data_IF_464492809545
#
_entry.id   IF_464492809545
#
_cell.length_a   1.000
_cell.length_b   1.000
_cell.length_c   1.000
_cell.angle_alpha   90.00
_cell.angle_beta   90.00
_cell.angle_gamma   90.00
#
_symmetry.space_group_name_H-M   'P 1'
#
loop_
_entity.id
_entity.type
_entity.pdbx_description
1 polymer ?
#
# COMPACT_ATOMS: atom_id res chain seq x y z
N UNK A 1 15.48 47.92 33.18
CA UNK A 1 16.52 48.25 31.84
C UNK A 1 17.84 47.92 32.18
N UNK A 2 18.23 47.23 33.55
CA UNK A 2 19.27 46.74 33.46
C UNK A 2 19.58 45.52 32.90
N UNK A 3 18.82 44.58 32.50
CA UNK A 3 18.91 43.63 31.60
C UNK A 3 19.42 43.17 30.11
N UNK A 4 18.48 44.61 30.04
CA UNK A 4 18.98 44.88 28.21
C UNK A 4 20.30 45.52 27.45
N UNK A 5 20.79 45.86 28.61
CA UNK A 5 22.02 46.46 29.23
C UNK A 5 22.89 45.55 29.10
N UNK A 6 23.06 44.36 29.85
CA UNK A 6 23.98 42.80 29.82
C UNK A 6 23.89 42.28 28.83
N UNK A 7 22.71 41.74 28.21
CA UNK A 7 22.71 40.98 26.48
C UNK A 7 23.61 42.27 25.75
N UNK A 8 22.87 42.97 25.76
CA UNK A 8 24.10 43.77 24.58
C UNK A 8 25.62 44.03 24.86
N UNK A 9 26.16 43.76 25.89
CA UNK A 9 27.25 43.79 26.38
C UNK A 9 28.19 42.32 26.26
N UNK A 10 27.22 41.37 26.47
CA UNK A 10 27.68 39.88 26.01
C UNK A 10 27.39 39.73 24.62
N UNK A 11 26.66 40.12 23.45
CA UNK A 11 26.66 40.13 22.31
C UNK A 11 27.54 40.69 21.25
N UNK A 12 28.41 42.03 22.27
CA UNK A 12 29.28 42.89 21.88
C UNK A 12 30.51 41.97 22.35
N UNK A 13 30.68 41.33 23.24
CA UNK A 13 31.76 40.56 23.67
C UNK A 13 31.90 39.41 22.99
N UNK A 14 30.79 38.90 22.41
CA UNK A 14 31.11 37.53 21.74
C UNK A 14 31.66 37.66 20.19
N UNK A 15 30.83 39.60 19.91
CA UNK A 15 31.58 39.56 18.57
C UNK A 15 32.47 40.11 18.43
N UNK A 16 33.60 40.67 19.61
CA UNK A 16 34.26 41.47 19.57
C UNK A 16 35.59 39.99 19.82
N UNK A 17 34.96 38.54 20.21
CA UNK A 17 35.96 37.32 20.19
C UNK A 17 35.93 36.61 19.00
N UNK A 18 34.41 36.74 18.36
CA UNK A 18 34.47 36.25 16.97
C UNK A 18 35.67 36.53 15.61
N UNK A 19 35.54 38.39 16.42
CA UNK A 19 36.72 39.37 15.12
C UNK A 19 38.44 38.46 15.15
N UNK A 20 38.25 37.90 15.69
CA UNK A 20 39.56 37.54 16.34
C UNK A 20 40.16 36.34 15.19
N UNK A 21 38.64 35.53 14.58
CA UNK A 21 38.43 34.80 13.39
C UNK A 21 38.17 35.58 12.51
N UNK A 22 39.63 35.87 11.86
CA UNK A 22 39.51 36.59 10.47
C UNK A 22 38.26 35.38 9.11
N UNK A 23 37.45 35.82 8.87
CA UNK A 23 36.99 35.85 7.71
C UNK A 23 37.84 35.89 7.04
N UNK A 24 38.08 34.07 6.54
CA UNK A 24 38.97 34.11 5.35
C UNK A 24 38.75 34.75 3.96
N UNK A 25 39.24 35.05 2.83
CA UNK A 25 39.46 36.34 2.38
C UNK A 25 38.33 35.28 1.45
N UNK A 26 38.90 33.66 1.22
CA UNK A 26 37.59 32.74 0.14
C UNK A 26 36.62 32.57 0.84
N UNK A 27 36.07 32.44 2.20
CA UNK A 27 35.29 32.04 3.03
C UNK A 27 33.72 32.00 1.92
N UNK A 28 33.43 33.60 1.15
CA UNK A 28 32.17 33.63 0.53
C UNK A 28 32.04 32.90 -0.36
N UNK A 29 33.11 32.63 -1.16
CA UNK A 29 33.51 31.79 -2.14
C UNK A 29 33.25 30.26 -1.95
N UNK A 30 34.06 29.86 -1.01
CA UNK A 30 33.52 28.62 -0.37
C UNK A 30 32.21 28.40 -0.03
N UNK A 31 31.61 29.31 0.87
CA UNK A 31 29.77 29.12 1.42
C UNK A 31 29.27 29.03 -0.18
N UNK A 32 29.00 29.61 -1.16
CA UNK A 32 28.69 29.66 -2.32
C UNK A 32 29.19 28.37 -2.93
N UNK A 33 30.14 28.00 -2.85
CA UNK A 33 30.01 26.63 -3.34
C UNK A 33 29.63 25.21 -2.64
N UNK A 34 29.33 25.77 -1.65
CA UNK A 34 29.00 24.46 -0.41
C UNK A 34 27.05 24.95 -0.77
N UNK A 35 26.67 26.16 -0.86
CA UNK A 35 25.25 26.14 -0.76
C UNK A 35 24.99 25.52 -2.33
N UNK A 36 25.76 25.83 -3.18
CA UNK A 36 25.37 25.38 -4.78
C UNK A 36 25.31 23.54 -4.83
N UNK A 37 26.40 23.28 -4.08
CA UNK A 37 26.49 21.89 -3.93
C UNK A 37 25.20 21.00 -3.32
N UNK A 38 24.96 21.66 -1.88
CA UNK A 38 23.56 21.42 -1.33
C UNK A 38 22.15 21.87 -1.60
N UNK A 39 22.44 22.58 -2.49
CA UNK A 39 20.76 22.81 -3.67
C UNK A 39 20.90 22.09 -4.65
N UNK A 40 21.82 21.26 -5.42
CA UNK A 40 22.19 20.17 -6.23
C UNK A 40 21.83 18.93 -5.81
N UNK A 41 22.14 18.39 -4.54
CA UNK A 41 21.80 17.51 -3.56
C UNK A 41 20.77 17.21 -3.02
N UNK A 42 19.73 18.33 -2.82
CA UNK A 42 18.30 18.74 -2.17
C UNK A 42 17.86 18.81 -3.43
N UNK A 43 18.07 18.70 -4.60
CA UNK A 43 17.18 18.61 -5.74
C UNK A 43 15.79 19.90 -6.50
N UNK A 44 16.42 21.39 -5.51
CA UNK A 44 16.03 22.60 -5.30
C UNK A 44 16.15 22.89 -6.93
N UNK A 45 17.05 22.75 -7.11
CA UNK A 45 17.21 23.48 -9.04
C UNK A 45 16.89 22.69 -10.12
N UNK A 46 16.43 21.23 -9.72
CA UNK A 46 16.02 20.28 -10.69
C UNK A 46 13.96 21.02 -10.95
N UNK A 47 13.78 21.60 -12.10
CA UNK A 47 12.53 21.80 -12.66
C UNK A 47 12.02 20.27 -13.03
N UNK A 48 11.22 19.89 -12.37
CA UNK A 48 9.77 18.75 -12.86
C UNK A 48 9.34 18.56 -13.75
N UNK A 49 9.81 17.90 -14.92
CA UNK A 49 9.20 17.54 -16.12
C UNK A 49 8.17 16.70 -16.17
N UNK A 50 7.34 17.32 -16.90
CA UNK A 50 6.22 15.74 -17.22
C UNK A 50 6.40 14.78 -17.32
N UNK A 51 7.49 14.66 -17.61
CA UNK A 51 7.94 13.03 -18.24
C UNK A 51 8.33 12.79 -16.78
N UNK A 52 9.29 12.96 -16.00
CA UNK A 52 9.60 13.08 -14.51
C UNK A 52 8.38 12.48 -13.45
N UNK A 53 7.09 13.34 -14.00
CA UNK A 53 6.20 13.07 -12.74
C UNK A 53 5.35 11.30 -13.56
N UNK A 54 5.19 11.22 -15.02
CA UNK A 54 4.78 10.24 -15.52
C UNK A 54 5.43 9.01 -15.14
N UNK A 55 7.21 9.28 -15.06
CA UNK A 55 8.04 8.18 -14.32
C UNK A 55 7.59 7.62 -13.10
N UNK A 56 7.50 8.49 -12.19
CA UNK A 56 7.11 8.21 -10.87
C UNK A 56 5.90 7.82 -10.67
N UNK A 57 5.19 8.71 -11.30
CA UNK A 57 3.36 7.41 -11.25
C UNK A 57 3.11 6.58 -11.66
N UNK A 58 3.80 5.77 -12.53
CA UNK A 58 4.29 4.79 -13.64
C UNK A 58 4.76 3.38 -12.30
N UNK A 59 6.10 4.05 -11.50
CA UNK A 59 6.63 3.32 -10.75
C UNK A 59 5.85 2.93 -9.12
N UNK A 60 5.20 3.96 -8.92
CA UNK A 60 4.50 4.24 -8.03
C UNK A 60 2.58 3.03 -8.13
N UNK A 61 2.54 3.28 -9.47
CA UNK A 61 1.32 1.96 -9.81
C UNK A 61 1.74 0.70 -9.51
N UNK A 62 2.94 0.49 -10.59
CA UNK A 62 3.75 -0.73 -10.41
C UNK A 62 4.17 -1.41 -8.94
N UNK A 63 4.33 -0.43 -8.23
CA UNK A 63 4.89 -0.98 -6.63
C UNK A 63 3.57 -1.23 -5.97
N UNK A 64 2.25 -0.12 -6.35
CA UNK A 64 1.23 -0.72 -5.75
C UNK A 64 0.93 -1.90 -5.94
N UNK A 65 0.72 -2.10 -7.37
CA UNK A 65 -0.06 -3.83 -7.83
C UNK A 65 1.14 -4.66 -7.14
N UNK A 66 2.06 -4.32 -7.36
CA UNK A 66 3.19 -5.46 -6.64
C UNK A 66 2.97 -5.67 -5.05
N UNK A 67 2.62 -4.68 -4.63
CA UNK A 67 1.43 -5.02 -2.98
C UNK A 67 0.54 -5.77 -2.80
N UNK A 68 -0.16 -4.94 -3.86
CA UNK A 68 -1.51 -6.16 -3.82
C UNK A 68 -1.25 -7.62 -4.64
N UNK A 69 -0.63 -8.11 -5.21
CA UNK A 69 -0.09 -9.17 -5.67
C UNK A 69 0.79 -10.22 -4.72
N UNK A 70 1.04 -9.16 -3.66
CA UNK A 70 2.08 -10.15 -2.49
C UNK A 70 1.35 -9.85 -1.41
N UNK A 71 0.52 -9.28 -1.29
CA UNK A 71 -0.89 -9.35 -0.08
C UNK A 71 -1.58 -10.60 -0.42
N UNK A 72 -1.81 -10.32 -1.78
CA UNK A 72 -3.23 -11.96 -2.24
C UNK A 72 -2.78 -13.21 -1.86
N UNK A 73 -1.10 -13.21 -2.64
CA UNK A 73 0.24 -14.44 -2.17
C UNK A 73 0.58 -14.70 -0.84
N UNK A 74 0.53 -13.82 0.02
CA UNK A 74 0.72 -14.07 1.81
C UNK A 74 -1.24 -14.75 2.29
N UNK A 75 -2.25 -14.46 1.84
CA UNK A 75 -3.40 -14.52 2.33
C UNK A 75 -3.79 -16.09 1.78
N UNK A 76 -2.73 -16.21 0.34
CA UNK A 76 -3.55 -17.43 -0.11
C UNK A 76 -2.34 -18.34 0.32
N UNK A 77 -1.16 -18.24 0.88
CA UNK A 77 -0.10 -19.12 1.77
C UNK A 77 -0.50 -19.71 3.38
N UNK A 78 -1.39 -18.80 3.37
CA UNK A 78 -1.86 -18.75 4.71
C UNK A 78 -3.12 -19.66 4.79
N UNK A 79 -3.21 -20.41 3.24
CA UNK A 79 -4.32 -20.94 3.60
C UNK A 79 -4.23 -22.83 3.34
N UNK A 80 -3.36 -22.60 3.04
CA UNK A 80 -2.45 -24.67 2.97
C UNK A 80 -1.41 -24.18 4.37
N UNK A 81 -1.72 -23.75 5.33
CA UNK A 81 -1.07 -24.02 6.84
C UNK A 81 -1.87 -23.60 7.83
N UNK A 82 -2.82 -23.48 7.94
CA UNK A 82 -3.98 -23.07 9.03
C UNK A 82 -4.93 -23.53 9.05
N UNK A 83 -4.92 -24.98 9.49
CA UNK A 83 -6.31 -25.46 10.39
C UNK A 83 -7.70 -24.52 10.03
N UNK A 84 -8.72 -25.38 9.67
CA UNK A 84 -9.85 -25.20 9.01
C UNK A 84 -10.64 -23.94 9.49
N UNK A 85 -10.00 -22.79 10.62
CA UNK A 85 -11.49 -22.29 11.60
C UNK A 85 -11.11 -20.40 11.28
N UNK A 86 -10.49 -20.72 10.40
CA UNK A 86 -10.47 -19.23 9.66
C UNK A 86 -11.81 -18.79 9.42
N UNK A 87 -12.79 -17.35 9.82
CA UNK A 87 -13.66 -17.11 9.90
C UNK A 87 -13.72 -16.44 8.07
N UNK A 88 -14.40 -16.60 7.69
CA UNK A 88 -15.00 -16.06 6.05
C UNK A 88 -14.93 -14.30 6.15
N UNK A 89 -14.20 -13.17 5.91
CA UNK A 89 -15.09 -11.78 5.93
C UNK A 89 -15.54 -12.05 4.47
N UNK A 90 -16.65 -11.81 4.13
CA UNK A 90 -17.40 -11.36 3.34
C UNK A 90 -18.20 -9.69 3.26
N UNK A 91 -18.04 -8.54 2.62
CA UNK A 91 -18.35 -7.88 2.47
C UNK A 91 -20.31 -7.83 2.83
N UNK A 92 -20.60 -6.91 3.21
CA UNK A 92 -22.26 -7.08 3.05
C UNK A 92 -22.98 -6.83 1.60
N UNK A 93 -22.65 -6.48 0.78
CA UNK A 93 -23.17 -6.87 -0.50
C UNK A 93 -23.00 -7.98 -1.21
N UNK A 94 -21.71 -8.51 -1.13
CA UNK A 94 -21.42 -9.95 -1.16
C UNK A 94 -22.37 -10.90 -0.75
N UNK A 95 -22.81 -10.27 0.45
CA UNK A 95 -23.48 -11.17 1.38
C UNK A 95 -24.93 -11.19 0.55
N UNK A 96 -25.39 -10.62 -0.15
CA UNK A 96 -26.86 -10.41 -0.56
C UNK A 96 -26.79 -10.52 -2.06
N UNK A 97 -25.77 -10.97 -2.52
CA UNK A 97 -25.97 -10.75 -3.97
C UNK A 97 -25.34 -12.67 -4.26
N UNK A 98 -24.82 -13.03 -3.21
CA UNK A 98 -24.58 -14.73 -3.59
C UNK A 98 -24.52 -15.60 -2.02
N UNK A 99 -25.68 -15.63 -1.49
CA UNK A 99 -26.32 -16.48 -0.34
C UNK A 99 -25.77 -17.54 -0.17
N UNK A 100 -25.35 -18.26 -1.40
CA UNK A 100 -24.82 -19.42 -1.08
C UNK A 100 -23.41 -19.47 -0.61
N UNK A 101 -22.58 -18.10 -0.75
CA UNK A 101 -21.35 -18.39 -0.59
C UNK A 101 -21.45 -17.97 0.86
N UNK A 102 -21.98 -17.87 1.88
CA UNK A 102 -22.18 -17.12 3.37
C UNK A 102 -21.95 -18.51 4.48
N UNK A 103 -20.25 -18.88 4.33
CA UNK A 103 -20.10 -19.43 5.28
C UNK A 103 -19.63 -18.95 6.27
N UNK A 104 -19.81 -19.28 7.38
CA UNK A 104 -19.10 -18.12 8.63
C UNK A 104 -17.38 -18.81 8.62
N UNK A 105 -17.03 -19.99 8.34
CA UNK A 105 -15.92 -20.47 8.28
C UNK A 105 -15.48 -21.09 7.06
N UNK A 106 -14.28 -21.08 6.83
CA UNK A 106 -13.92 -22.22 5.65
C UNK A 106 -14.09 -23.66 5.41
N UNK A 107 -14.31 -24.41 6.61
CA UNK A 107 -15.28 -25.51 6.51
C UNK A 107 -16.64 -25.60 5.85
N UNK A 108 -17.07 -25.05 6.72
CA UNK A 108 -17.91 -24.91 5.88
C UNK A 108 -18.64 -24.63 4.72
N UNK A 109 -18.03 -23.45 4.28
CA UNK A 109 -18.39 -22.98 2.89
C UNK A 109 -17.53 -24.03 2.04
N UNK A 110 -16.80 -25.11 2.18
CA UNK A 110 -16.63 -26.04 1.88
C UNK A 110 -17.33 -27.09 1.25
N UNK A 111 -18.28 -27.45 2.50
CA UNK A 111 -19.21 -28.69 2.83
C UNK A 111 -20.56 -28.06 2.06
N UNK A 112 -21.00 -26.42 1.41
CA UNK A 112 -21.79 -26.07 1.15
C UNK A 112 -21.94 -26.45 -0.33
N UNK A 113 -20.31 -26.31 -0.87
CA UNK A 113 -19.90 -26.38 -2.18
C UNK A 113 -20.05 -27.22 -2.43
N UNK A 114 -19.60 -28.53 -1.69
CA UNK A 114 -19.45 -30.06 -1.99
C UNK A 114 -20.99 -30.06 -2.23
N UNK A 115 -22.17 -29.96 -1.42
CA UNK A 115 -23.42 -30.46 -1.51
C UNK A 115 -24.17 -29.36 -3.04
N UNK A 116 -23.57 -28.43 -3.17
CA UNK A 116 -24.31 -27.62 -4.48
C UNK A 116 -23.81 -28.23 -5.55
N UNK A 117 -22.39 -28.78 -5.89
CA UNK A 117 -22.07 -29.67 -7.09
C UNK A 117 -22.31 -31.57 -6.78
N UNK A 118 -22.89 -31.93 -5.49
CA UNK A 118 -23.80 -33.20 -5.70
C UNK A 118 -25.29 -32.84 -5.55
N UNK A 119 -25.99 -31.67 -5.69
CA UNK A 119 -26.97 -31.22 -5.99
C UNK A 119 -27.28 -31.32 -7.42
N UNK A 120 -26.13 -30.59 -8.24
CA UNK A 120 -25.96 -30.39 -9.87
C UNK A 120 -26.19 -31.91 -10.48
N UNK A 121 -25.37 -32.59 -9.78
CA UNK A 121 -24.99 -33.46 -10.64
C UNK A 121 -26.44 -34.86 -10.11
N UNK A 122 -26.80 -34.58 -9.43
CA UNK A 122 -27.81 -35.78 -9.07
C UNK A 122 -29.01 -35.06 -9.95
N UNK A 123 -29.84 -33.67 -9.87
CA UNK A 123 -30.76 -32.91 -10.70
C UNK A 123 -30.31 -33.06 -12.57
N UNK A 124 -28.87 -33.36 -13.24
CA UNK A 124 -28.76 -34.15 -14.51
C UNK A 124 -28.92 -35.59 -14.61
N UNK A 125 -28.66 -35.99 -13.41
CA UNK A 125 -29.38 -37.62 -13.78
C UNK A 125 -30.77 -37.54 -13.51
N UNK A 126 -31.45 -37.02 -12.86
CA UNK A 126 -32.80 -37.02 -12.43
C UNK A 126 -33.99 -36.43 -14.00
N UNK A 127 -32.42 -35.48 -14.99
CA UNK A 127 -33.38 -34.53 -15.93
C UNK A 127 -33.29 -35.45 -17.03
N UNK A 128 -32.72 -37.05 -17.35
CA UNK A 128 -32.70 -37.70 -18.47
C UNK A 128 -33.40 -38.37 -18.56
N UNK A 129 -34.62 -38.85 -17.59
CA UNK A 129 -35.44 -40.42 -17.39
C UNK A 129 -36.71 -39.97 -17.71
N UNK A 130 -37.73 -38.94 -18.16
CA UNK A 130 -38.91 -38.55 -18.53
C UNK A 130 -39.75 -37.61 -19.89
N UNK A 131 -38.97 -38.96 -21.17
CA UNK A 131 -39.47 -38.65 -22.64
C UNK A 131 -39.99 -39.88 -22.61
N UNK A 132 -40.85 -40.30 -23.56
CA UNK A 132 -41.10 -41.35 -23.63
C UNK A 132 -41.11 -42.53 -23.62
N UNK A 133 -42.53 -42.79 -22.87
CA UNK A 133 -43.13 -44.06 -22.76
C UNK A 133 -44.80 -44.09 -22.98
N UNK A 134 -44.64 -43.66 -24.36
CA UNK A 134 -46.08 -43.38 -24.83
C UNK A 134 -46.59 -45.11 -25.36
N UNK A 135 -47.02 -45.99 -24.67
CA UNK A 135 -47.53 -47.22 -24.63
C UNK A 135 -48.45 -46.86 -25.64
N UNK A 136 -49.02 -46.99 -27.08
CA UNK A 136 -50.74 -47.14 -27.77
C UNK A 136 -50.33 -48.93 -27.14
N UNK A 137 -51.69 -48.76 -27.29
CA UNK A 137 -52.13 -49.90 -27.22
C UNK A 137 -53.70 -50.65 -28.02
#
# INVERSE_FOLDING_TARGET
MQERSEVSKEMKEFNEMASGFSQLPDSDNYLRKLETRLSKVKGLNKNLTSKDMITVLQKARDDHMNRLISSSVEQLSTIDSLEGDKEVSVSYVEKKLFPEKNGVTYEELQHLLESDVLAKVSAEYNGEGSADSNVDR
#
